data_IF_441853706304
#
_entry.id   IF_441853706304
#
_cell.length_a   1.000
_cell.length_b   1.000
_cell.length_c   1.000
_cell.angle_alpha   90.00
_cell.angle_beta   90.00
_cell.angle_gamma   90.00
#
_symmetry.space_group_name_H-M   'P 1'
#
loop_
_entity.id
_entity.type
_entity.pdbx_description
1 polymer ?
#
# COMPACT_ATOMS: atom_id res chain seq x y z
N UNK A 1 7.02 -7.00 24.45
CA UNK A 1 8.35 -7.02 23.16
C UNK A 1 9.47 -6.04 23.08
N UNK A 2 10.46 -7.31 23.92
CA UNK A 2 11.28 -6.26 24.01
C UNK A 2 12.65 -6.16 22.90
N UNK A 3 12.71 -5.33 22.16
CA UNK A 3 13.82 -5.00 21.01
C UNK A 3 13.20 -5.29 19.95
N UNK A 4 11.97 -5.34 19.37
CA UNK A 4 11.74 -5.62 17.64
C UNK A 4 11.64 -4.29 16.98
N UNK A 5 12.12 -3.78 16.36
CA UNK A 5 12.09 -2.76 15.59
C UNK A 5 10.92 -2.87 14.72
N UNK A 6 10.42 -1.82 14.71
CA UNK A 6 9.38 -1.42 13.51
C UNK A 6 10.27 -2.06 12.10
N UNK A 7 9.35 -2.70 11.59
CA UNK A 7 10.26 -2.76 9.80
C UNK A 7 9.11 -2.36 8.99
N UNK A 8 9.17 -1.33 7.91
CA UNK A 8 8.56 -1.21 6.79
C UNK A 8 8.79 -1.78 5.11
N UNK A 9 8.42 -2.97 4.90
CA UNK A 9 8.32 -2.97 3.23
C UNK A 9 7.56 -1.75 2.51
N UNK A 10 8.40 -1.21 1.76
CA UNK A 10 7.99 -0.05 0.42
C UNK A 10 8.17 -0.28 -0.81
N UNK A 11 6.93 -0.97 -1.53
CA UNK A 11 6.70 -1.09 -2.81
C UNK A 11 6.37 -0.06 -3.49
N UNK A 12 7.08 0.60 -4.12
CA UNK A 12 6.76 1.54 -5.39
C UNK A 12 6.21 0.84 -6.36
N UNK A 13 5.24 1.23 -7.13
CA UNK A 13 4.89 0.41 -8.39
C UNK A 13 4.42 -1.09 -8.06
N UNK A 14 4.22 -1.43 -7.73
CA UNK A 14 3.61 -3.22 -6.96
C UNK A 14 3.49 -3.85 -8.20
N UNK A 15 3.30 -3.14 -9.46
CA UNK A 15 2.27 -4.02 -10.19
C UNK A 15 3.70 -4.08 -11.20
N UNK A 16 4.50 -3.00 -11.65
CA UNK A 16 5.93 -3.06 -12.21
C UNK A 16 7.18 -4.08 -11.30
N UNK A 17 7.03 -4.13 -10.14
CA UNK A 17 7.91 -5.29 -9.38
C UNK A 17 7.45 -6.59 -9.45
N UNK A 18 6.02 -6.44 -9.23
CA UNK A 18 5.71 -8.17 -10.12
C UNK A 18 6.23 -8.87 -10.89
N UNK A 19 6.04 -8.20 -12.44
CA UNK A 19 6.39 -8.14 -13.18
C UNK A 19 7.53 -8.61 -13.30
N UNK A 20 8.25 -8.12 -12.68
CA UNK A 20 10.07 -8.74 -12.75
C UNK A 20 10.09 -9.71 -12.43
N UNK A 21 9.44 -10.66 -12.03
CA UNK A 21 9.73 -11.99 -11.29
C UNK A 21 8.61 -12.89 -12.32
N UNK A 22 9.77 -13.85 -12.59
CA UNK A 22 9.53 -15.41 -13.42
C UNK A 22 8.13 -16.14 -12.85
N UNK A 23 7.15 -16.15 -14.30
CA UNK A 23 6.34 -17.13 -13.65
C UNK A 23 6.58 -18.81 -12.93
N UNK A 24 7.56 -19.27 -13.49
CA UNK A 24 8.32 -20.40 -12.22
C UNK A 24 10.01 -20.11 -12.44
N UNK A 25 9.81 -20.82 -11.17
CA UNK A 25 11.59 -20.70 -10.31
C UNK A 25 12.33 -21.39 -11.28
N UNK A 26 13.19 -21.11 -11.24
CA UNK A 26 14.44 -21.30 -11.80
C UNK A 26 14.85 -22.51 -11.10
N UNK A 27 15.52 -23.32 -11.79
CA UNK A 27 16.48 -25.32 -11.35
C UNK A 27 17.12 -24.43 -9.64
N UNK A 28 18.15 -23.57 -10.31
CA UNK A 28 19.03 -23.23 -9.17
C UNK A 28 18.71 -21.63 -7.90
N UNK A 29 17.26 -20.93 -8.00
CA UNK A 29 16.48 -20.29 -7.56
C UNK A 29 15.04 -20.39 -7.55
N UNK A 30 14.77 -21.68 -6.39
CA UNK A 30 13.39 -22.09 -6.66
C UNK A 30 12.46 -20.90 -5.67
N UNK A 31 13.12 -20.15 -4.55
CA UNK A 31 12.46 -19.16 -4.11
C UNK A 31 12.39 -17.81 -5.20
N UNK A 32 12.77 -17.29 -6.83
CA UNK A 32 12.52 -16.48 -7.18
C UNK A 32 11.80 -16.69 -8.17
N UNK A 33 10.83 -16.19 -7.60
CA UNK A 33 9.40 -16.82 -8.60
C UNK A 33 8.02 -15.77 -8.54
N UNK A 34 7.63 -15.67 -9.03
CA UNK A 34 6.33 -14.87 -8.70
C UNK A 34 5.24 -15.27 -7.94
N UNK A 35 5.42 -16.81 -7.40
CA UNK A 35 4.55 -17.12 -6.50
C UNK A 35 5.01 -17.08 -5.32
N UNK A 36 6.54 -17.57 -5.20
CA UNK A 36 7.16 -16.72 -4.08
C UNK A 36 7.08 -15.76 -3.52
N UNK A 37 7.00 -14.82 -4.22
CA UNK A 37 6.92 -13.23 -3.97
C UNK A 37 5.38 -13.00 -3.40
N UNK A 38 4.69 -13.56 -4.47
CA UNK A 38 3.08 -13.06 -3.64
C UNK A 38 2.66 -13.79 -2.27
N UNK A 39 3.24 -15.21 -1.85
CA UNK A 39 3.38 -15.78 -1.27
C UNK A 39 3.85 -15.01 0.42
N UNK A 40 5.21 -14.36 0.07
CA UNK A 40 6.10 -13.39 1.35
C UNK A 40 5.17 -11.93 1.39
N UNK A 41 4.57 -11.77 0.08
CA UNK A 41 3.58 -10.64 0.68
C UNK A 41 2.61 -10.48 1.06
N UNK A 42 2.04 -11.83 0.70
CA UNK A 42 0.55 -12.07 1.58
C UNK A 42 0.98 -12.39 3.17
N UNK A 43 2.48 -12.96 3.40
CA UNK A 43 2.61 -13.40 5.28
C UNK A 43 2.96 -11.77 5.67
N UNK A 44 3.49 -10.61 5.26
CA UNK A 44 3.63 -9.52 5.44
C UNK A 44 2.07 -9.23 5.46
N UNK A 45 1.47 -8.88 4.82
CA UNK A 45 0.13 -7.84 5.10
C UNK A 45 -0.95 -8.31 5.98
N UNK A 46 -0.94 -10.21 6.32
CA UNK A 46 -1.76 -10.68 6.80
C UNK A 46 -1.52 -11.08 8.57
N UNK A 47 -0.46 -11.37 8.77
CA UNK A 47 0.87 -11.50 9.81
C UNK A 47 2.00 -10.94 10.36
N UNK A 48 2.10 -9.52 9.33
CA UNK A 48 3.52 -8.87 9.68
C UNK A 48 3.07 -8.00 11.21
N UNK A 49 2.40 -7.36 11.13
CA UNK A 49 1.75 -6.54 12.32
C UNK A 49 2.60 -7.18 13.47
N UNK A 50 2.03 -8.54 13.98
CA UNK A 50 2.31 -9.02 15.07
C UNK A 50 3.91 -9.06 14.78
N UNK A 51 4.52 -8.57 13.95
CA UNK A 51 5.74 -8.90 14.56
C UNK A 51 6.50 -7.16 14.23
N UNK A 52 5.94 -6.22 13.90
CA UNK A 52 6.16 -5.01 13.69
C UNK A 52 6.49 -5.07 11.99
N UNK A 53 6.36 -6.02 11.47
CA UNK A 53 6.15 -5.50 9.99
C UNK A 53 4.93 -5.67 9.30
N UNK A 54 5.50 -4.09 8.33
CA UNK A 54 4.16 -3.14 7.70
C UNK A 54 4.76 -3.49 6.53
N UNK A 55 3.77 -3.19 5.51
CA UNK A 55 3.67 -2.75 3.82
C UNK A 55 3.41 -1.99 3.31
N UNK A 56 3.83 -0.93 3.02
CA UNK A 56 3.16 0.58 2.05
C UNK A 56 3.26 0.14 0.41
N UNK A 57 2.40 -0.16 0.09
CA UNK A 57 2.09 -0.77 -1.24
C UNK A 57 1.38 0.54 -2.31
N UNK A 58 2.60 0.95 -3.27
CA UNK A 58 1.58 1.90 -4.44
C UNK A 58 1.26 1.26 -5.94
N UNK A 59 0.34 1.98 -6.69
CA UNK A 59 -0.27 1.21 -7.50
C UNK A 59 -0.18 2.35 -8.42
N UNK A 60 0.10 2.19 -9.56
CA UNK A 60 -0.50 3.43 -10.89
C UNK A 60 -1.56 3.38 -11.09
N UNK A 61 -2.47 2.38 -10.95
CA UNK A 61 -3.87 2.18 -11.84
C UNK A 61 -4.38 0.89 -10.87
N UNK A 62 -5.65 0.99 -10.19
CA UNK A 62 -6.04 -0.21 -9.76
C UNK A 62 -6.84 -0.68 -10.67
N UNK A 63 -6.58 -2.12 -11.15
CA UNK A 63 -6.94 -3.14 -12.13
C UNK A 63 -6.26 -4.72 -11.69
N UNK A 64 -8.37 -4.99 -12.44
CA UNK A 64 -8.15 -6.61 -12.00
C UNK A 64 -7.65 -6.85 -13.20
N UNK A 65 -6.45 -7.97 -13.12
CA UNK A 65 -5.77 -8.71 -14.07
C UNK A 65 -5.13 -9.84 -12.93
N UNK A 66 -5.59 -10.78 -13.06
CA UNK A 66 -5.67 -12.38 -12.67
C UNK A 66 -4.23 -12.98 -12.99
N UNK A 67 -4.01 -12.09 -14.63
CA UNK A 67 -2.79 -12.55 -15.16
C UNK A 67 -1.15 -11.97 -14.90
N UNK A 68 -1.38 -10.81 -14.21
CA UNK A 68 -0.45 -10.46 -13.19
C UNK A 68 -0.27 -9.18 -13.09
N UNK A 69 -1.01 -8.19 -14.00
CA UNK A 69 -1.16 -6.78 -14.16
C UNK A 69 -1.72 -6.14 -12.78
N UNK A 70 -2.90 -6.72 -12.21
CA UNK A 70 -3.59 -6.16 -11.19
C UNK A 70 -3.39 -6.03 -9.55
N UNK A 71 -4.07 -5.84 -8.45
CA UNK A 71 -3.45 -5.88 -7.29
C UNK A 71 -4.60 -7.38 -6.87
N UNK A 72 -4.23 -8.31 -6.66
CA UNK A 72 -5.33 -9.40 -5.65
C UNK A 72 -6.00 -9.09 -5.15
N UNK A 73 -7.09 -9.82 -5.23
CA UNK A 73 -8.23 -9.77 -3.86
C UNK A 73 -7.84 -9.99 -2.79
N UNK A 74 -7.21 -10.90 -2.46
CA UNK A 74 -6.26 -10.68 -1.03
C UNK A 74 -5.73 -9.66 -1.08
N UNK A 75 -4.42 -9.02 -1.42
CA UNK A 75 -3.87 -8.32 -1.20
C UNK A 75 -4.84 -6.93 -0.77
N UNK A 76 -5.99 -6.61 -1.66
CA UNK A 76 -7.13 -5.39 -1.15
C UNK A 76 -7.80 -6.04 0.13
N UNK A 77 -7.98 -6.80 0.42
CA UNK A 77 -8.62 -7.26 1.38
C UNK A 77 -7.82 -7.31 2.69
N UNK A 78 -7.04 -7.30 2.50
CA UNK A 78 -5.92 -7.66 3.48
C UNK A 78 -5.43 -6.30 4.16
N UNK A 79 -5.25 -5.35 3.22
CA UNK A 79 -4.75 -3.84 3.48
C UNK A 79 -5.90 -3.20 4.28
N UNK A 80 -5.18 -2.91 5.29
CA UNK A 80 -6.08 -2.18 6.54
C UNK A 80 -6.79 -0.57 5.97
N UNK A 81 -5.84 0.38 5.64
CA UNK A 81 -5.66 1.38 5.29
C UNK A 81 -5.19 1.27 3.42
N UNK A 82 -6.51 2.17 2.73
CA UNK A 82 -6.54 2.88 1.35
C UNK A 82 -7.07 3.71 1.14
N UNK A 83 -6.09 4.65 0.22
CA UNK A 83 -5.56 5.51 -0.15
C UNK A 83 -6.00 5.84 -1.24
N UNK A 84 -6.43 6.74 -2.30
CA UNK A 84 -6.99 6.97 -3.42
C UNK A 84 -7.18 8.48 -3.94
N UNK A 85 -5.84 8.10 -4.88
CA UNK A 85 -6.19 9.89 -5.47
C UNK A 85 -6.77 10.29 -6.90
N UNK A 86 -7.78 10.76 -6.95
CA UNK A 86 -8.48 11.17 -7.79
C UNK A 86 -9.08 10.13 -8.78
N UNK A 87 -9.50 8.66 -7.53
CA UNK A 87 -10.06 7.75 -8.43
C UNK A 87 -11.16 7.56 -9.35
N UNK A 88 -11.49 6.66 -10.04
CA UNK A 88 -12.30 6.58 -11.43
C UNK A 88 -13.35 5.84 -9.97
N UNK A 89 -14.71 5.82 -10.75
CA UNK A 89 -15.54 5.20 -9.59
C UNK A 89 -15.81 3.50 -10.06
N UNK A 90 -15.02 2.90 -11.14
CA UNK A 90 -14.45 1.51 -11.19
C UNK A 90 -13.50 0.78 -10.32
N UNK A 91 -12.43 1.91 -9.91
CA UNK A 91 -11.10 1.63 -9.10
C UNK A 91 -11.81 1.96 -7.82
N UNK A 92 -12.60 2.95 -7.13
CA UNK A 92 -13.25 2.79 -6.10
C UNK A 92 -13.74 1.60 -5.60
N UNK A 93 -14.85 1.31 -6.21
CA UNK A 93 -15.72 0.09 -6.70
C UNK A 93 -14.63 -1.18 -6.15
N UNK A 94 -13.37 -1.45 -6.96
CA UNK A 94 -12.20 -2.57 -6.92
C UNK A 94 -11.59 -2.64 -5.38
N UNK A 95 -11.47 -1.30 -4.76
CA UNK A 95 -10.43 -1.30 -3.87
C UNK A 95 -11.93 -1.40 -2.30
N UNK A 96 -12.85 -1.24 -2.42
CA UNK A 96 -14.19 -0.92 -1.42
C UNK A 96 -14.92 -1.33 -2.02
N UNK A 97 -15.74 -2.41 -0.63
CA UNK A 97 -16.93 -3.24 -0.74
C UNK A 97 -17.97 -1.69 -1.12
N UNK A 98 -19.34 -2.11 -1.99
CA UNK A 98 -20.30 -1.16 -2.37
C UNK A 98 -21.26 -0.57 -1.27
N UNK A 99 -20.88 -0.87 0.35
CA UNK A 99 -21.43 -0.33 1.62
C UNK A 99 -20.73 0.74 1.79
N UNK A 100 -19.65 0.74 1.45
CA UNK A 100 -18.40 2.17 1.96
C UNK A 100 -18.53 2.80 1.44
N UNK A 101 -19.37 3.38 0.03
CA UNK A 101 -19.24 3.75 -1.29
C UNK A 101 -20.57 4.62 -0.93
N UNK A 102 -20.79 4.79 -0.13
CA UNK A 102 -22.14 5.38 0.18
C UNK A 102 -21.92 7.34 -0.44
N UNK A 103 -20.91 8.10 0.38
CA UNK A 103 -20.55 9.02 -0.19
C UNK A 103 -19.13 9.64 -0.66
N UNK A 104 -19.01 8.09 -1.62
CA UNK A 104 -18.01 8.35 -2.55
C UNK A 104 -18.54 8.97 -4.16
N UNK A 105 -17.56 9.85 -4.62
CA UNK A 105 -18.44 10.69 -5.71
C UNK A 105 -17.05 11.10 -6.34
N UNK A 106 -16.86 10.82 -7.79
CA UNK A 106 -15.84 10.89 -8.63
C UNK A 106 -15.83 12.05 -9.31
N UNK A 107 -17.33 13.04 -9.36
CA UNK A 107 -17.51 14.18 -10.05
C UNK A 107 -16.75 15.08 -9.42
N UNK A 108 -16.37 14.76 -7.91
CA UNK A 108 -15.62 16.22 -7.66
C UNK A 108 -14.94 16.68 -8.17
N UNK A 109 -14.04 17.98 -8.20
CA UNK A 109 -13.16 18.52 -8.47
C UNK A 109 -12.11 18.38 -7.11
N UNK A 110 -10.70 18.15 -7.95
CA UNK A 110 -9.65 17.19 -6.96
C UNK A 110 -8.47 18.38 -6.93
N UNK A 111 -8.14 18.91 -6.19
CA UNK A 111 -7.07 19.59 -6.01
C UNK A 111 -5.95 18.88 -5.91
N UNK A 112 -4.59 19.13 -5.64
CA UNK A 112 -4.01 18.34 -5.52
C UNK A 112 -3.19 18.27 -3.70
N UNK A 113 -3.03 16.80 -3.49
CA UNK A 113 -2.92 16.65 -2.22
C UNK A 113 -4.52 15.42 -1.94
N UNK A 114 -5.64 15.92 -3.08
CA UNK A 114 -6.89 15.19 -2.23
C UNK A 114 -7.46 13.96 -2.52
N UNK A 115 -7.96 13.43 -2.37
CA UNK A 115 -7.79 11.48 -1.97
C UNK A 115 -8.98 11.38 -0.86
N UNK A 116 -9.63 10.18 -1.82
CA UNK A 116 -10.40 9.31 -0.40
C UNK A 116 -9.65 8.10 -0.17
N UNK A 117 -10.09 8.25 1.24
CA UNK A 117 -8.89 7.25 2.17
C UNK A 117 -10.15 6.47 3.11
N UNK A 118 -10.04 4.80 3.18
CA UNK A 118 -10.56 4.60 4.42
C UNK A 118 -9.15 3.74 5.24
N UNK A 119 -9.60 3.80 6.82
CA UNK A 119 -8.65 2.84 7.65
C UNK A 119 -9.75 1.74 8.75
N UNK A 120 -8.83 0.99 8.75
CA UNK A 120 -9.78 0.07 9.91
C UNK A 120 -9.61 0.32 11.23
N UNK A 121 -9.42 1.24 11.39
CA UNK A 121 -8.85 2.11 12.83
C UNK A 121 -9.98 2.24 13.80
N UNK A 122 -11.04 2.24 13.41
CA UNK A 122 -12.63 1.77 13.95
C UNK A 122 -13.49 3.15 14.23
N UNK A 123 -12.44 4.80 13.16
CA UNK A 123 -12.97 5.77 13.45
C UNK A 123 -13.07 6.22 11.58
N UNK A 124 -12.17 5.56 10.99
CA UNK A 124 -12.38 5.84 9.22
C UNK A 124 -12.80 4.57 8.13
N UNK A 125 -14.01 3.93 8.92
CA UNK A 125 -14.03 2.29 8.29
C UNK A 125 -14.94 2.81 7.22
N UNK A 126 -15.34 3.72 7.09
CA UNK A 126 -16.20 4.43 5.89
C UNK A 126 -15.02 5.16 5.22
N UNK A 127 -15.84 4.89 3.41
CA UNK A 127 -14.76 6.02 2.96
C UNK A 127 -14.77 7.20 2.89
N UNK A 128 -14.05 8.06 3.06
CA UNK A 128 -13.92 9.56 3.71
C UNK A 128 -12.95 10.38 2.76
N UNK A 129 -13.31 11.72 2.14
CA UNK A 129 -12.42 12.51 1.38
C UNK A 129 -11.33 13.62 2.16
N UNK A 130 -10.70 13.12 2.18
CA UNK A 130 -9.51 14.05 3.00
C UNK A 130 -8.30 14.73 1.53
N UNK A 131 -8.00 15.64 2.67
CA UNK A 131 -7.01 16.39 1.89
C UNK A 131 -5.40 16.42 2.49
N UNK A 132 -4.09 15.83 1.90
CA UNK A 132 -3.07 15.62 2.48
C UNK A 132 -2.59 17.16 1.68
N UNK A 133 -1.87 17.80 2.90
CA UNK A 133 -1.15 19.03 2.97
C UNK A 133 0.26 18.49 1.98
N UNK A 134 0.15 19.94 1.50
CA UNK A 134 1.54 19.74 0.74
C UNK A 134 2.85 20.30 1.81
N UNK A 135 3.60 19.36 1.94
CA UNK A 135 4.99 19.73 2.50
C UNK A 135 5.59 20.97 2.05
N UNK A 136 5.88 21.73 3.09
CA UNK A 136 6.55 22.86 3.09
C UNK A 136 7.73 22.89 3.24
N UNK A 137 8.55 21.78 3.81
CA UNK A 137 9.90 21.75 4.00
C UNK A 137 10.29 20.33 2.75
N UNK A 138 11.46 20.85 3.19
CA UNK A 138 12.67 19.23 2.27
C UNK A 138 12.48 18.30 2.77
N UNK A 139 11.45 16.78 2.66
CA UNK A 139 11.44 16.03 3.07
C UNK A 139 12.64 15.31 3.08
N UNK A 140 13.60 15.08 2.40
CA UNK A 140 14.87 14.28 2.61
C UNK A 140 15.47 14.52 3.49
N UNK A 141 15.67 16.38 3.58
CA UNK A 141 16.80 16.64 4.07
C UNK A 141 16.41 16.90 5.89
N UNK A 142 14.85 16.80 5.90
CA UNK A 142 14.13 16.74 7.09
C UNK A 142 14.39 15.04 7.83
N UNK A 143 14.13 13.89 6.81
CA UNK A 143 14.44 12.73 7.03
C UNK A 143 15.94 12.66 7.85
N UNK A 144 16.82 12.93 6.75
CA UNK A 144 18.02 12.96 6.61
C UNK A 144 18.78 13.49 8.23
N UNK A 145 18.10 14.73 8.83
CA UNK A 145 18.31 15.76 9.96
C UNK A 145 17.50 14.18 10.85
N UNK A 146 16.49 13.82 11.02
CA UNK A 146 15.71 12.79 11.90
C UNK A 146 16.44 11.33 11.95
N UNK A 147 17.27 10.77 10.99
CA UNK A 147 17.46 9.64 10.99
C UNK A 147 19.16 9.40 12.04
N UNK A 148 20.03 10.80 11.42
CA UNK A 148 21.18 11.32 12.12
C UNK A 148 20.78 11.21 13.41
N UNK A 149 20.34 12.37 14.28
CA UNK A 149 20.23 12.12 15.48
C UNK A 149 19.09 10.81 16.27
N UNK A 150 19.17 9.82 15.71
CA UNK A 150 18.64 8.53 15.89
C UNK A 150 20.22 8.14 16.27
N UNK A 151 20.51 7.52 15.20
CA UNK A 151 22.10 6.80 15.02
C UNK A 151 22.65 6.96 15.89
N UNK A 152 22.87 8.80 15.90
CA UNK A 152 24.21 9.56 17.26
C UNK A 152 23.52 9.47 18.58
N UNK A 153 22.58 8.42 18.78
CA UNK A 153 22.04 8.12 20.21
C UNK A 153 22.83 6.61 20.41
N UNK A 154 23.15 5.73 19.32
CA UNK A 154 23.62 4.41 19.67
C UNK A 154 25.22 4.43 19.57
#
# INVERSE_FOLDING_TARGET
NAGMHVSFLFIDEYVACRTMFPKKPGKDKPDYCLAAFDGLLRRIVTMGASAGCYAIISIAEASVDDSGGGLPAMLRSAMTTKILFKPTLNEGRLIWDSDKLKDFNTERVYNAGDAWFSSTDGVHDNVSFVHFPQMKFKVYAELGRLLKAYYDKE
#
